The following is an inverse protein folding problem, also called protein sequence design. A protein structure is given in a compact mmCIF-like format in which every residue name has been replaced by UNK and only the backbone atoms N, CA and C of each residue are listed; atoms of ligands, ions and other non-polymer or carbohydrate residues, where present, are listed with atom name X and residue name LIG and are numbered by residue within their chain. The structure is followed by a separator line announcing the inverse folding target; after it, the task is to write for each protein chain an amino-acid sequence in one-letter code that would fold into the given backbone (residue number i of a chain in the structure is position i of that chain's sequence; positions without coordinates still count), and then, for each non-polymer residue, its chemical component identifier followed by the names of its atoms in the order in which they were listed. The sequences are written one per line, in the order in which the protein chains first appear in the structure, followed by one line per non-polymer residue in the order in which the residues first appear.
data_IF_554989812581
#
_entry.id   IF_554989812581
#
_cell.length_a   1.000
_cell.length_b   1.000
_cell.length_c   1.000
_cell.angle_alpha   90.00
_cell.angle_beta   90.00
_cell.angle_gamma   90.00
#
_symmetry.space_group_name_H-M   'P 1'
#
loop_
_entity.id
_entity.type
_entity.pdbx_description
1 polymer ?
#
# COMPACT_ATOMS: atom_id res chain seq x y z
N UNK A 1 16.49 -6.09 2.70
CA UNK A 1 15.89 -5.06 3.70
C UNK A 1 15.99 -3.78 3.74
N UNK A 2 17.46 -3.68 2.91
CA UNK A 2 17.99 -1.97 2.97
C UNK A 2 17.55 -0.93 1.58
N UNK A 3 17.13 -1.96 0.30
CA UNK A 3 17.30 -0.85 -0.71
C UNK A 3 15.45 -0.68 -0.28
N UNK A 4 14.23 -1.13 0.21
CA UNK A 4 12.94 -0.50 0.26
C UNK A 4 13.10 0.40 1.04
N UNK A 5 14.01 0.64 2.07
CA UNK A 5 13.93 2.01 3.01
C UNK A 5 15.22 2.86 3.35
N UNK A 6 15.73 2.75 1.31
CA UNK A 6 16.55 3.61 0.86
C UNK A 6 16.62 4.96 0.97
N UNK A 7 17.29 5.63 1.89
CA UNK A 7 17.57 6.69 1.79
C UNK A 7 17.21 7.77 0.48
N UNK A 8 17.26 7.80 -0.56
CA UNK A 8 17.21 7.52 -1.97
C UNK A 8 15.74 7.48 -2.18
N UNK A 9 14.78 8.08 -2.43
CA UNK A 9 13.01 7.57 -2.62
C UNK A 9 13.33 7.41 -3.87
N UNK A 10 13.74 7.59 -4.37
CA UNK A 10 13.93 6.92 -6.23
C UNK A 10 14.22 5.60 -6.30
N UNK A 11 14.95 4.77 -5.23
CA UNK A 11 15.46 3.61 -4.88
C UNK A 11 13.98 2.85 -4.55
N UNK A 12 13.42 3.60 -3.97
CA UNK A 12 12.34 3.15 -2.66
C UNK A 12 11.09 2.88 -3.91
N UNK A 13 11.15 3.72 -4.64
CA UNK A 13 9.73 3.78 -5.79
C UNK A 13 10.26 2.97 -6.71
N UNK A 14 11.77 2.93 -7.26
CA UNK A 14 11.64 1.51 -8.09
C UNK A 14 11.17 -0.17 -7.22
N UNK A 15 11.73 -0.09 -6.56
CA UNK A 15 11.41 -1.45 -5.21
C UNK A 15 9.79 -1.12 -5.33
N UNK A 16 8.99 -0.54 -4.74
CA UNK A 16 7.70 -0.35 -4.41
C UNK A 16 6.98 -0.40 -6.38
N UNK A 17 7.45 -0.05 -7.37
CA UNK A 17 7.08 -0.56 -8.48
C UNK A 17 7.10 -1.88 -8.66
N UNK A 18 7.79 -2.77 -8.15
CA UNK A 18 7.75 -4.19 -8.88
C UNK A 18 7.33 -4.95 -8.10
N UNK A 19 7.06 -4.33 -6.84
CA UNK A 19 6.33 -5.41 -5.43
C UNK A 19 5.63 -6.21 -6.38
N UNK A 20 4.18 -5.94 -6.68
CA UNK A 20 2.84 -6.73 -7.32
C UNK A 20 3.54 -7.68 -8.46
N UNK A 21 3.94 -7.34 -8.78
CA UNK A 21 5.01 -8.52 -9.77
C UNK A 21 5.56 -9.50 -9.02
N UNK A 22 6.19 -8.87 -7.87
CA UNK A 22 6.85 -10.10 -7.19
C UNK A 22 5.78 -10.81 -6.26
N UNK A 23 4.94 -10.38 -5.66
CA UNK A 23 3.60 -10.65 -5.26
C UNK A 23 2.98 -12.06 -5.59
N UNK A 24 2.88 -11.63 -6.84
CA UNK A 24 2.24 -12.67 -7.53
C UNK A 24 3.10 -14.03 -8.11
N UNK A 25 4.66 -14.23 -7.79
CA UNK A 25 5.54 -14.86 -8.42
C UNK A 25 6.01 -15.61 -7.33
N UNK A 26 5.77 -15.08 -6.10
CA UNK A 26 6.61 -15.52 -5.10
C UNK A 26 5.44 -16.14 -3.97
N UNK A 27 4.06 -15.74 -4.27
CA UNK A 27 2.90 -16.52 -3.56
C UNK A 27 2.27 -15.76 -2.22
N UNK A 28 1.25 -15.91 -2.29
CA UNK A 28 0.82 -14.83 -0.89
C UNK A 28 1.23 -15.38 0.52
N UNK A 29 1.69 -16.66 0.75
CA UNK A 29 2.13 -16.69 2.59
C UNK A 29 3.73 -16.00 1.91
N UNK A 30 4.26 -16.07 1.08
CA UNK A 30 5.39 -15.25 1.12
C UNK A 30 5.89 -13.68 1.64
N UNK A 31 4.77 -13.33 0.48
CA UNK A 31 4.37 -11.68 0.54
C UNK A 31 3.70 -11.10 1.46
N UNK A 32 3.03 -12.43 2.62
CA UNK A 32 2.78 -11.29 3.76
C UNK A 32 3.74 -11.55 4.79
N UNK A 33 4.59 -12.42 4.48
CA UNK A 33 5.41 -12.86 5.75
C UNK A 33 7.00 -11.89 5.74
N UNK A 34 7.11 -11.26 4.83
CA UNK A 34 8.40 -10.55 4.46
C UNK A 34 7.98 -8.99 3.69
N UNK A 35 6.70 -8.85 3.29
CA UNK A 35 6.18 -7.60 2.33
C UNK A 35 5.57 -7.15 2.69
N UNK A 36 3.89 -7.30 3.38
CA UNK A 36 3.12 -6.34 3.43
C UNK A 36 3.17 -5.50 4.49
N UNK A 37 4.01 -5.32 5.68
CA UNK A 37 4.21 -4.33 6.68
C UNK A 37 5.01 -3.04 5.67
N UNK A 38 5.58 -3.44 4.59
CA UNK A 38 6.76 -2.50 4.24
C UNK A 38 5.87 -1.84 3.61
N UNK A 39 4.81 -2.44 2.97
CA UNK A 39 3.89 -1.58 1.46
C UNK A 39 2.90 -1.18 2.43
N UNK A 40 2.65 -0.94 3.85
CA UNK A 40 1.95 -0.59 4.66
C UNK A 40 2.44 0.81 4.98
N UNK A 41 3.93 0.46 5.29
CA UNK A 41 4.47 1.77 6.05
C UNK A 41 5.28 2.81 4.90
N UNK A 42 5.13 2.35 3.83
CA UNK A 42 5.07 3.07 2.34
C UNK A 42 4.01 4.62 2.23
N UNK A 43 2.99 4.41 2.74
CA UNK A 43 1.81 5.18 2.80
C UNK A 43 1.73 6.23 4.08
N UNK A 44 3.04 6.12 4.87
CA UNK A 44 3.61 6.96 5.78
C UNK A 44 5.19 8.01 5.52
N UNK A 45 5.19 7.74 3.68
CA UNK A 45 6.69 7.84 3.46
C UNK A 45 6.50 9.59 3.44
N UNK A 46 7.38 10.12 3.87
CA UNK A 46 7.95 11.69 3.90
C UNK A 46 7.79 12.28 2.26
N UNK A 47 7.76 11.42 0.99
CA UNK A 47 7.89 12.03 -0.28
C UNK A 47 6.49 12.02 -0.74
N UNK A 48 5.69 12.84 -0.96
CA UNK A 48 4.61 12.13 -1.62
C UNK A 48 4.62 11.46 -2.96
N UNK A 49 5.67 11.47 -3.57
CA UNK A 49 5.77 10.36 -4.69
C UNK A 49 5.69 8.75 -4.54
N UNK A 50 6.60 8.74 -3.43
CA UNK A 50 6.26 7.69 -2.75
C UNK A 50 4.73 7.24 -1.96
N UNK A 51 4.39 7.80 -1.68
CA UNK A 51 2.68 7.62 -0.71
C UNK A 51 2.08 7.29 -2.13
N UNK A 52 1.91 8.97 -3.32
CA UNK A 52 0.93 8.14 -4.59
C UNK A 52 1.25 6.75 -5.01
N UNK A 53 2.64 6.39 -5.34
CA UNK A 53 2.80 5.27 -5.68
C UNK A 53 2.21 3.84 -4.81
N UNK A 54 2.55 3.77 -3.18
CA UNK A 54 1.87 3.21 -2.50
C UNK A 54 0.42 2.95 -2.62
N UNK A 55 -0.45 3.86 -2.49
CA UNK A 55 -2.12 3.71 -2.84
C UNK A 55 -2.26 2.60 -4.06
N UNK A 56 -1.80 3.26 -5.25
CA UNK A 56 -1.43 2.25 -6.77
C UNK A 56 -1.21 0.72 -6.24
N UNK A 57 -0.01 0.80 -5.48
CA UNK A 57 0.16 -0.44 -5.09
C UNK A 57 -0.51 -1.53 -4.46
N UNK A 58 -0.97 -1.02 -3.33
CA UNK A 58 -1.94 -1.61 -2.81
C UNK A 58 -3.49 -1.75 -3.24
N UNK A 59 -3.86 -1.08 -4.40
CA UNK A 59 -4.96 -1.27 -4.93
C UNK A 59 -4.83 -2.61 -6.33
N UNK A 60 -3.86 -2.52 -6.91
CA UNK A 60 -2.71 -3.99 -7.09
C UNK A 60 -2.56 -5.20 -6.15
N UNK A 61 -2.09 -5.08 -5.23
CA UNK A 61 -1.99 -6.36 -4.53
C UNK A 61 -3.51 -6.86 -4.39
N UNK A 62 -4.48 -6.06 -4.00
CA UNK A 62 -5.53 -6.07 -3.93
C UNK A 62 -6.48 -7.12 -4.84
N UNK A 63 -6.18 -6.68 -6.51
CA UNK A 63 -6.64 -7.27 -7.44
C UNK A 63 -5.64 -8.55 -7.66
N UNK A 64 -4.30 -9.15 -6.66
CA UNK A 64 -3.81 -10.23 -6.76
C UNK A 64 -4.06 -10.85 -6.01
N UNK A 65 -4.86 -10.47 -4.83
CA UNK A 65 -4.83 -11.41 -3.88
C UNK A 65 -6.48 -11.62 -3.29
N UNK A 66 -7.00 -10.37 -3.95
CA UNK A 66 -8.66 -10.58 -3.65
C UNK A 66 -9.11 -9.87 -2.67
N UNK A 67 -10.28 -9.70 -2.73
CA UNK A 67 -11.56 -8.41 -1.73
C UNK A 67 -10.86 -8.66 -0.30
N UNK A 68 -11.27 -9.74 0.15
CA UNK A 68 -11.33 -10.26 1.54
C UNK A 68 -9.37 -9.51 2.00
N UNK A 69 -8.44 -10.32 1.22
CA UNK A 69 -7.38 -9.96 1.79
C UNK A 69 -7.12 -8.11 2.09
N UNK A 70 -7.84 -7.09 1.15
CA UNK A 70 -7.99 -6.36 1.23
C UNK A 70 -8.41 -5.76 2.54
N UNK A 71 -9.45 -6.35 2.96
CA UNK A 71 -10.37 -5.66 3.86
C UNK A 71 -9.77 -6.03 5.27
N UNK A 72 -8.99 -7.31 5.20
CA UNK A 72 -8.24 -7.46 6.12
C UNK A 72 -7.16 -7.18 6.58
N UNK A 73 -6.65 -6.75 5.49
CA UNK A 73 -5.00 -6.10 5.62
C UNK A 73 -4.72 -4.57 5.23
N UNK A 74 -5.18 -3.94 4.49
CA UNK A 74 -5.42 -2.30 3.78
C UNK A 74 -6.27 -1.92 4.38
N UNK A 75 -7.50 -2.19 4.36
CA UNK A 75 -8.29 -1.15 5.45
C UNK A 75 -8.12 -0.64 6.20
N UNK A 76 -7.92 -1.68 7.64
CA UNK A 76 -7.29 -1.24 9.07
C UNK A 76 -6.72 -0.10 8.73
N UNK A 77 -5.24 -0.31 8.27
CA UNK A 77 -4.22 0.84 8.26
C UNK A 77 -4.73 1.77 7.31
N UNK A 78 -6.05 2.10 6.17
CA UNK A 78 -6.30 3.17 6.06
C UNK A 78 -7.30 3.98 6.41
N UNK A 79 -7.93 3.44 7.42
CA UNK A 79 -8.68 4.21 8.24
C UNK A 79 -8.15 4.45 9.66
N UNK A 80 -6.96 3.80 10.48
CA UNK A 80 -5.67 4.29 11.08
C UNK A 80 -5.27 5.75 10.84
N UNK A 81 -5.15 5.96 9.23
CA UNK A 81 -4.29 6.93 8.69
C UNK A 81 -5.58 8.27 8.63
N UNK A 82 -6.27 7.90 8.24
CA UNK A 82 -7.52 8.82 8.46
C UNK A 82 -8.10 9.53 9.43
N UNK A 83 -7.69 8.77 10.34
CA UNK A 83 -7.87 9.21 12.22
C UNK A 83 -6.68 10.15 12.58
N UNK A 84 -5.63 10.20 11.51
CA UNK A 84 -4.14 10.88 12.39
C UNK A 84 -4.14 12.26 12.71
N UNK A 85 -3.60 12.53 13.17
CA UNK A 85 -3.50 14.43 13.93
C UNK A 85 -2.70 15.07 12.69
N UNK A 86 -1.94 14.14 11.77
CA UNK A 86 -1.13 14.98 10.99
C UNK A 86 -2.01 14.68 9.68
N UNK A 87 -1.90 15.96 8.80
CA UNK A 87 -2.69 16.26 7.62
C UNK A 87 -2.10 15.36 6.37
N UNK A 88 -0.90 15.32 6.59
CA UNK A 88 -0.32 14.11 5.31
C UNK A 88 -0.70 12.89 5.56
N UNK A 89 -0.98 12.14 6.58
CA UNK A 89 -1.22 10.58 6.67
C UNK A 89 -3.03 10.63 6.25
N UNK A 90 -3.61 11.92 6.99
CA UNK A 90 -5.48 11.86 6.69
C UNK A 90 -5.19 12.37 5.31
N UNK A 91 -4.39 12.43 4.10
CA UNK A 91 -4.53 13.20 2.64
C UNK A 91 -4.16 11.52 2.36
N UNK A 92 -3.06 10.82 2.95
CA UNK A 92 -2.87 9.56 1.86
C UNK A 92 -4.02 9.22 2.35
N UNK A 93 -4.63 8.55 3.55
CA UNK A 93 -5.71 7.89 3.75
C UNK A 93 -6.67 7.86 2.58
N UNK A 94 -7.75 9.30 2.41
CA UNK A 94 -8.22 9.82 1.65
C UNK A 94 -7.57 9.41 0.04
N UNK A 95 -6.40 9.73 -0.26
CA UNK A 95 -6.31 9.25 -1.54
C UNK A 95 -6.03 7.31 -2.13
N UNK A 96 -5.73 6.69 -0.88
CA UNK A 96 -5.50 5.14 -1.00
C UNK A 96 -7.31 4.72 -0.99
N UNK A 97 -8.07 5.56 -0.38
CA UNK A 97 -9.80 5.46 -0.05
C UNK A 97 -10.64 5.54 -1.71
N UNK A 98 -10.18 6.27 -2.59
CA UNK A 98 -10.54 6.75 -3.66
C UNK A 98 -9.90 5.72 -5.00
N UNK A 99 -8.40 5.10 -4.26
CA UNK A 99 -7.78 4.56 -5.15
C UNK A 99 -8.56 3.12 -4.89
N UNK A 100 -8.84 2.43 -3.83
CA UNK A 100 -9.41 0.96 -3.68
C UNK A 100 -10.92 1.63 -3.72
N UNK A 101 -11.47 2.53 -3.87
CA UNK A 101 -12.72 2.01 -4.30
C UNK A 101 -13.67 1.83 -5.81
N UNK A 102 -12.82 2.34 -6.69
CA UNK A 102 -12.49 2.41 -7.94
C UNK A 102 -12.69 0.38 -8.15
N UNK A 103 -11.79 -0.22 -7.55
CA UNK A 103 -11.54 -1.33 -7.09
C UNK A 103 -12.34 -2.57 -6.59
N UNK A 104 -12.52 -2.32 -5.37
CA UNK A 104 -13.22 -3.45 -4.45
C UNK A 104 -14.78 -3.00 -4.38
N UNK A 105 -15.33 -2.21 -4.73
CA UNK A 105 -16.69 -1.84 -5.37
C UNK A 105 -17.23 -1.26 -4.09
N UNK A 106 -18.73 -0.48 -3.65
CA UNK A 106 -19.16 -0.29 -2.32
C UNK A 106 -19.72 -0.79 -1.69
N UNK A 107 -19.41 -2.18 -1.48
CA UNK A 107 -20.04 -3.27 -0.22
C UNK A 107 -18.42 -3.35 0.33
N UNK A 108 -17.52 -2.75 -0.26
CA UNK A 108 -15.99 -2.78 0.76
C UNK A 108 -15.57 -1.82 1.40
N UNK A 109 -15.55 -0.65 0.91
CA UNK A 109 -14.82 0.70 0.74
C UNK A 109 -16.27 1.85 1.27
#
# INVERSE_FOLDING_TARGET
VDLAMDPKWRVRLAILEHVPSLAGQLGHKFFEEKLSDLCMDWLGDQVHSIRSAATKNLTKLAGVFGAEWATRHILPKVVQLSSNTSYLYRMTALSAMMDLSEKLGKETT
#
